data_IF_187012787518
#
_entry.id   IF_187012787518
#
_cell.length_a   1.000
_cell.length_b   1.000
_cell.length_c   1.000
_cell.angle_alpha   90.00
_cell.angle_beta   90.00
_cell.angle_gamma   90.00
#
_symmetry.space_group_name_H-M   'P 1'
#
loop_
_entity.id
_entity.type
_entity.pdbx_description
1 polymer ?
#
# COMPACT_ATOMS: atom_id res chain seq x y z
N UNK A 1 2.42 8.92 1.60
CA UNK A 1 1.61 8.52 3.10
C UNK A 1 1.69 9.79 4.44
N UNK A 2 2.61 10.14 4.97
CA UNK A 2 3.14 11.13 5.94
C UNK A 2 2.09 12.38 5.61
N UNK A 3 1.30 12.56 4.28
CA UNK A 3 0.53 14.00 4.26
C UNK A 3 -0.48 13.48 4.69
N UNK A 4 -1.32 12.64 3.86
CA UNK A 4 -2.58 12.23 3.78
C UNK A 4 -3.48 11.24 4.92
N UNK A 5 -2.10 10.69 5.32
CA UNK A 5 -2.87 9.42 6.69
C UNK A 5 -3.32 10.38 8.08
N UNK A 6 -2.43 11.31 8.26
CA UNK A 6 -2.80 11.59 9.48
C UNK A 6 -4.01 12.20 9.23
N UNK A 7 -4.49 13.42 8.37
CA UNK A 7 -5.71 14.02 7.84
C UNK A 7 -7.13 13.26 8.11
N UNK A 8 -6.79 11.85 7.45
CA UNK A 8 -7.75 10.85 7.87
C UNK A 8 -8.22 10.26 9.37
N UNK A 9 -7.15 9.76 9.72
CA UNK A 9 -7.23 10.02 10.62
C UNK A 9 -8.10 11.02 11.84
N UNK A 10 -7.53 12.38 11.35
CA UNK A 10 -8.27 13.27 12.15
C UNK A 10 -9.54 13.73 11.96
N UNK A 11 -10.11 13.08 10.44
CA UNK A 11 -11.08 13.47 10.14
C UNK A 11 -12.37 11.93 10.76
N UNK A 12 -11.76 10.93 10.95
CA UNK A 12 -12.40 9.82 11.42
C UNK A 12 -12.64 8.67 10.90
N UNK A 13 -11.79 9.02 9.62
CA UNK A 13 -11.59 7.66 8.60
C UNK A 13 -11.38 6.28 8.83
N UNK A 14 -11.77 4.88 8.38
CA UNK A 14 -11.39 3.80 8.60
C UNK A 14 -10.11 3.69 8.08
N UNK A 15 -9.22 3.91 8.59
CA UNK A 15 -7.64 3.40 7.79
C UNK A 15 -6.93 2.21 8.82
N UNK A 16 -6.04 1.85 8.56
CA UNK A 16 -5.49 0.08 9.05
C UNK A 16 -4.58 1.39 10.09
N UNK A 17 -4.60 0.91 11.62
CA UNK A 17 -3.64 1.31 12.21
C UNK A 17 -2.54 1.49 12.00
N UNK A 18 -1.68 2.35 11.99
CA UNK A 18 -0.59 3.05 11.63
C UNK A 18 0.54 3.49 12.28
N UNK A 19 1.85 3.30 12.41
CA UNK A 19 2.57 3.55 12.76
C UNK A 19 3.89 4.35 11.68
N UNK A 20 4.18 5.84 11.81
CA UNK A 20 4.87 6.22 10.51
C UNK A 20 6.27 6.37 11.20
N UNK A 21 6.92 5.78 10.47
CA UNK A 21 9.18 6.12 11.36
C UNK A 21 9.38 6.77 9.58
N UNK A 22 10.31 7.54 10.80
CA UNK A 22 10.93 8.36 9.58
C UNK A 22 12.81 7.74 9.71
N UNK A 23 13.17 7.81 8.47
CA UNK A 23 14.78 7.27 7.64
C UNK A 23 15.24 8.45 7.70
N UNK A 24 16.66 8.59 8.26
CA UNK A 24 17.41 9.85 7.80
C UNK A 24 18.57 8.97 6.53
N UNK A 25 18.98 10.05 6.63
CA UNK A 25 19.86 9.72 4.67
C UNK A 25 20.68 8.95 5.44
N UNK A 26 21.64 8.96 6.84
CA UNK A 26 22.62 7.99 7.36
C UNK A 26 21.87 6.76 7.53
N UNK A 27 20.54 6.40 8.33
CA UNK A 27 20.32 5.84 8.15
C UNK A 27 20.19 4.35 7.05
N UNK A 28 19.84 5.60 5.54
CA UNK A 28 19.27 4.69 4.31
C UNK A 28 20.39 4.16 3.77
N UNK A 29 21.70 5.04 3.55
CA UNK A 29 23.20 4.63 3.19
C UNK A 29 23.99 3.59 4.01
N UNK A 30 23.46 3.50 5.43
CA UNK A 30 24.12 2.30 5.84
C UNK A 30 23.17 1.03 5.38
N UNK A 31 22.22 0.90 5.84
CA UNK A 31 20.88 -0.09 5.68
C UNK A 31 21.78 -0.67 3.84
N UNK A 32 21.86 0.30 2.92
CA UNK A 32 22.15 0.03 1.56
C UNK A 32 23.44 -0.67 1.18
N UNK A 33 24.51 -0.58 2.19
CA UNK A 33 25.80 -1.13 2.49
C UNK A 33 25.55 -2.12 2.86
N UNK A 34 25.07 -3.00 3.31
CA UNK A 34 24.74 -4.09 3.59
C UNK A 34 24.51 -5.23 2.26
N UNK A 35 24.40 -4.51 1.20
CA UNK A 35 24.38 -5.45 -0.27
C UNK A 35 25.74 -4.89 -0.45
N UNK A 36 26.73 -4.62 -0.19
CA UNK A 36 28.39 -4.73 0.15
C UNK A 36 28.62 -5.66 0.82
N UNK A 37 27.70 -6.00 1.50
CA UNK A 37 28.41 -7.16 2.87
C UNK A 37 28.99 -6.39 3.86
N UNK A 38 28.95 -4.82 4.21
CA UNK A 38 29.44 -4.15 5.15
C UNK A 38 28.36 -4.55 6.44
N UNK A 39 28.68 -4.41 7.68
CA UNK A 39 27.86 -4.62 8.67
C UNK A 39 27.11 -3.69 9.63
N UNK A 40 25.94 -3.14 9.71
CA UNK A 40 24.94 -2.01 10.28
C UNK A 40 25.73 -1.21 11.30
N UNK A 41 25.47 0.08 10.80
CA UNK A 41 26.12 1.43 11.72
C UNK A 41 24.80 1.48 12.58
N UNK A 42 25.49 2.41 13.42
CA UNK A 42 24.06 3.08 14.72
C UNK A 42 22.82 3.60 13.87
N UNK A 43 23.17 4.17 12.96
CA UNK A 43 22.13 5.41 12.40
C UNK A 43 20.79 4.29 11.85
N UNK A 44 21.48 2.94 11.22
CA UNK A 44 20.39 2.02 10.87
C UNK A 44 19.81 0.99 11.77
N UNK A 45 20.65 0.85 12.90
CA UNK A 45 20.51 -0.42 13.85
C UNK A 45 19.54 0.51 14.56
N UNK A 46 19.12 1.84 15.15
CA UNK A 46 18.27 3.19 15.97
C UNK A 46 16.95 2.73 14.63
N UNK A 47 16.83 3.19 13.67
CA UNK A 47 15.77 2.78 12.75
C UNK A 47 15.13 2.01 12.41
N UNK A 48 16.04 0.64 12.68
CA UNK A 48 15.48 -0.53 12.55
C UNK A 48 14.82 -1.28 14.38
N UNK A 49 15.21 -0.47 15.02
CA UNK A 49 14.64 -0.62 16.52
C UNK A 49 13.74 0.45 16.65
N UNK A 50 13.27 1.02 16.19
CA UNK A 50 12.24 2.04 15.76
C UNK A 50 11.11 1.19 15.34
N UNK A 51 11.38 0.99 13.95
CA UNK A 51 10.47 0.10 12.96
C UNK A 51 10.31 -0.91 13.92
N UNK A 52 11.00 -1.85 14.39
CA UNK A 52 10.43 -2.98 15.16
C UNK A 52 9.68 -3.31 15.83
N UNK A 53 10.10 -1.85 17.06
CA UNK A 53 8.94 -1.51 18.05
C UNK A 53 7.78 -1.23 17.68
N UNK A 54 7.58 -0.71 16.44
CA UNK A 54 6.73 -0.08 15.96
C UNK A 54 5.84 -1.58 15.59
N UNK A 55 6.17 -2.44 14.94
CA UNK A 55 5.80 -3.41 14.41
C UNK A 55 5.66 -4.45 15.37
N UNK A 56 5.88 -4.65 16.69
CA UNK A 56 5.79 -5.08 17.68
C UNK A 56 4.53 -4.77 18.21
N UNK A 57 4.07 -3.31 18.52
CA UNK A 57 3.01 -2.66 19.55
C UNK A 57 1.48 -2.89 18.29
N UNK A 58 1.91 -3.09 16.91
CA UNK A 58 0.89 -3.27 16.66
C UNK A 58 0.32 -4.85 16.41
N UNK A 59 1.47 -5.62 16.56
CA UNK A 59 1.59 -7.42 16.16
C UNK A 59 1.53 -7.71 14.98
N UNK A 60 2.52 -8.99 14.83
CA UNK A 60 2.68 -9.27 13.72
C UNK A 60 1.83 -10.59 13.19
N UNK A 61 1.13 -10.62 11.94
CA UNK A 61 2.18 -10.62 10.88
C UNK A 61 1.74 -8.64 10.63
N UNK A 62 2.38 -7.88 10.33
CA UNK A 62 2.32 -6.62 9.95
C UNK A 62 2.08 -5.86 8.11
N UNK A 63 2.13 -5.50 7.64
CA UNK A 63 2.43 -4.54 6.29
C UNK A 63 3.15 -3.53 6.29
N UNK A 64 4.45 -3.54 5.94
CA UNK A 64 5.52 -3.36 5.77
C UNK A 64 5.52 -1.86 4.52
N UNK A 65 5.54 -0.65 4.52
CA UNK A 65 5.65 -0.15 3.35
C UNK A 65 6.58 1.14 3.68
N UNK A 66 6.79 1.42 2.53
CA UNK A 66 7.97 2.92 2.42
C UNK A 66 6.48 3.92 1.96
N UNK A 67 6.55 5.56 2.44
CA UNK A 67 5.86 6.45 2.13
C UNK A 67 5.04 6.61 0.98
N UNK A 68 5.77 6.16 -0.33
CA UNK A 68 6.12 6.08 -1.73
C UNK A 68 5.50 4.72 -2.32
N UNK A 69 5.85 3.36 -1.51
CA UNK A 69 5.67 1.96 -2.26
C UNK A 69 5.54 0.81 -1.20
N UNK A 70 4.99 0.12 -1.46
CA UNK A 70 4.85 -1.46 -0.59
C UNK A 70 5.37 -2.44 -1.15
N UNK A 71 6.34 -2.33 -3.12
CA UNK A 71 6.60 -3.53 -3.89
C UNK A 71 5.56 -4.83 -3.31
N UNK A 72 4.41 -4.70 -3.17
CA UNK A 72 3.03 -5.94 -3.22
C UNK A 72 3.83 -6.84 -4.02
N UNK A 73 4.12 -6.50 -5.65
CA UNK A 73 4.53 -7.49 -6.22
C UNK A 73 5.50 -8.46 -5.61
N UNK A 74 6.25 -8.54 -4.85
CA UNK A 74 7.06 -9.18 -3.95
C UNK A 74 6.65 -9.42 -2.54
N UNK A 75 5.23 -9.75 -2.82
CA UNK A 75 4.94 -9.85 -1.23
C UNK A 75 5.29 -10.20 0.15
N UNK A 76 5.88 -11.30 -0.45
CA UNK A 76 6.51 -12.17 1.43
C UNK A 76 7.83 -12.12 1.45
N UNK A 77 8.52 -10.77 0.45
CA UNK A 77 9.98 -10.46 0.56
C UNK A 77 9.81 -8.71 1.15
N UNK A 78 8.47 -8.07 0.65
CA UNK A 78 8.81 -6.68 0.73
C UNK A 78 7.71 -6.08 2.39
N UNK A 79 6.45 -6.57 1.62
CA UNK A 79 5.23 -5.65 2.55
C UNK A 79 4.77 -6.48 3.28
N UNK A 80 5.02 -8.15 3.39
CA UNK A 80 4.10 -8.65 4.14
C UNK A 80 5.47 -9.32 5.11
N UNK A 81 5.35 -8.59 6.46
CA UNK A 81 6.02 -9.00 7.28
C UNK A 81 5.65 -9.73 8.35
N UNK A 82 5.98 -11.28 7.99
CA UNK A 82 5.39 -11.93 9.53
C UNK A 82 5.92 -12.61 10.66
N UNK A 83 7.18 -12.14 10.49
CA UNK A 83 8.35 -12.10 11.60
C UNK A 83 9.23 -11.42 11.45
N UNK A 84 9.67 -10.93 13.44
CA UNK A 84 10.79 -9.73 13.53
C UNK A 84 12.50 -9.79 13.21
N UNK A 85 12.41 -11.16 12.77
CA UNK A 85 13.91 -11.68 12.62
C UNK A 85 14.18 -11.38 10.96
N UNK A 86 13.15 -10.98 9.89
CA UNK A 86 12.97 -11.08 9.18
C UNK A 86 13.23 -8.93 8.39
N UNK A 87 12.82 -8.38 9.43
CA UNK A 87 12.70 -6.92 9.19
C UNK A 87 13.59 -6.28 8.44
N UNK A 88 14.97 -6.53 8.85
CA UNK A 88 16.12 -6.05 7.68
C UNK A 88 16.04 -6.64 6.33
N UNK A 89 16.06 -7.90 6.02
CA UNK A 89 15.72 -8.23 4.76
C UNK A 89 14.15 -7.44 4.35
N UNK A 90 13.29 -7.23 4.49
CA UNK A 90 12.07 -6.70 3.64
C UNK A 90 12.38 -5.10 3.55
N UNK A 91 13.39 -4.57 4.91
CA UNK A 91 13.68 -3.06 4.48
C UNK A 91 14.76 -3.03 3.42
N UNK A 92 15.66 -3.89 3.33
CA UNK A 92 16.52 -3.94 1.69
C UNK A 92 15.72 -4.11 0.59
N UNK A 93 14.75 -5.12 0.99
CA UNK A 93 13.96 -5.31 -0.34
C UNK A 93 12.88 -4.37 -1.07
N UNK A 94 12.58 -3.57 0.01
CA UNK A 94 12.20 -2.26 -0.04
C UNK A 94 12.33 -1.11 -0.27
N UNK A 95 13.98 -0.57 0.33
CA UNK A 95 14.86 -0.10 -0.59
C UNK A 95 15.25 -0.18 -2.08
N UNK A 96 15.56 -1.40 -2.10
CA UNK A 96 15.87 -1.64 -3.40
C UNK A 96 14.67 -1.79 -4.96
N UNK A 97 13.77 -2.04 -4.20
CA UNK A 97 12.56 -1.87 -4.95
C UNK A 97 12.65 -0.46 -5.41
N UNK A 98 12.49 0.78 -3.95
CA UNK A 98 12.03 1.31 -4.31
C UNK A 98 13.62 2.29 -5.33
N UNK A 99 14.18 2.19 -5.15
CA UNK A 99 15.48 2.97 -5.80
C UNK A 99 15.09 1.86 -7.47
N UNK A 100 14.62 0.65 -7.91
CA UNK A 100 14.31 0.29 -9.03
C UNK A 100 13.25 0.71 -10.18
N UNK A 101 12.33 1.22 -9.23
CA UNK A 101 11.00 1.96 -9.92
C UNK A 101 11.05 2.98 -11.03
N UNK A 102 11.93 3.73 -10.86
CA UNK A 102 12.83 5.08 -11.86
C UNK A 102 14.29 5.69 -11.96
N UNK A 103 14.23 6.47 -13.07
CA UNK A 103 15.58 6.83 -13.02
C UNK A 103 16.37 7.29 -11.72
N UNK A 104 15.46 8.11 -10.96
CA UNK A 104 16.04 8.92 -9.50
C UNK A 104 15.20 8.03 -8.15
N UNK A 105 15.03 6.88 -8.34
CA UNK A 105 14.33 6.48 -7.61
C UNK A 105 13.05 6.96 -6.96
N UNK A 106 12.48 6.37 -5.38
CA UNK A 106 11.37 6.89 -5.04
C UNK A 106 11.89 6.50 -3.80
N UNK A 107 11.22 8.25 -2.98
CA UNK A 107 11.96 8.41 -1.58
C UNK A 107 11.61 7.71 -0.55
N UNK A 108 13.00 7.05 0.41
CA UNK A 108 12.30 6.25 1.42
C UNK A 108 12.84 6.73 2.85
N UNK A 109 12.16 8.27 2.69
CA UNK A 109 12.51 8.99 4.40
C UNK A 109 11.13 9.06 5.24
N UNK A 110 10.50 7.99 4.97
CA UNK A 110 9.27 8.09 5.59
C UNK A 110 9.01 6.25 5.39
N UNK A 111 8.49 5.76 6.35
CA UNK A 111 7.70 4.07 6.48
C UNK A 111 6.83 4.06 7.28
N UNK A 112 5.83 3.25 6.97
CA UNK A 112 4.86 3.09 7.59
C UNK A 112 4.66 1.76 7.73
N UNK A 113 4.58 1.23 9.28
CA UNK A 113 4.12 0.16 9.69
C UNK A 113 2.70 -0.03 9.96
N UNK A 114 2.10 -1.09 9.15
CA UNK A 114 0.28 -0.97 9.53
C UNK A 114 0.09 -2.75 10.06
N UNK A 115 -0.97 -2.55 10.66
CA UNK A 115 -1.24 -3.74 10.63
C UNK A 115 -2.24 -4.65 9.66
N UNK A 116 -1.96 -5.95 9.08
CA UNK A 116 -2.44 -6.04 8.64
C UNK A 116 -3.97 -6.53 8.90
N UNK A 117 -4.65 -6.34 7.31
CA UNK A 117 -6.10 -5.76 7.52
C UNK A 117 -6.78 -7.67 7.39
N UNK A 118 -7.91 -7.96 8.25
CA UNK A 118 -8.46 -8.84 8.00
C UNK A 118 -9.72 -9.20 6.86
N UNK A 119 -8.86 -9.73 5.84
CA UNK A 119 -9.70 -9.66 4.04
C UNK A 119 -10.11 -11.21 4.09
N UNK A 120 -10.77 -11.15 3.23
CA UNK A 120 -11.29 -12.16 2.28
C UNK A 120 -10.95 -12.28 1.17
N UNK A 121 -9.58 -12.81 0.62
CA UNK A 121 -9.37 -13.37 -0.51
C UNK A 121 -10.01 -14.38 -1.33
N UNK A 122 -10.37 -13.37 -2.62
CA UNK A 122 -11.12 -14.04 -3.63
C UNK A 122 -10.09 -15.56 -4.31
N UNK A 123 -8.13 -14.88 -4.54
CA UNK A 123 -7.60 -15.58 -5.17
C UNK A 123 -6.49 -15.13 -4.59
N UNK A 124 -5.56 -15.87 -4.69
CA UNK A 124 -3.43 -15.25 -4.82
C UNK A 124 -2.95 -14.92 -6.10
N UNK A 125 -1.93 -14.07 -6.02
CA UNK A 125 -1.23 -14.08 -7.36
C UNK A 125 0.27 -15.16 -6.75
N UNK A 126 0.50 -15.81 -7.32
CA UNK A 126 1.34 -17.04 -7.64
C UNK A 126 2.75 -16.34 -8.17
N UNK A 127 2.76 -15.23 -9.24
CA UNK A 127 4.06 -15.04 -9.46
C UNK A 127 4.23 -13.49 -8.61
N UNK A 128 3.47 -13.40 -7.88
CA UNK A 128 3.68 -12.31 -6.68
C UNK A 128 3.92 -12.95 -5.09
N UNK A 129 4.21 -14.05 -5.10
CA UNK A 129 4.68 -14.67 -4.01
C UNK A 129 3.23 -14.60 -3.03
N UNK A 130 2.44 -15.31 -3.75
CA UNK A 130 1.60 -15.84 -3.10
C UNK A 130 0.51 -14.35 -2.55
N UNK A 131 0.44 -13.48 -3.17
CA UNK A 131 -0.22 -11.76 -3.08
C UNK A 131 -1.78 -12.04 -2.74
N UNK A 132 -2.12 -12.18 -1.48
CA UNK A 132 -4.04 -12.04 -1.59
C UNK A 132 -4.71 -10.94 -2.42
N UNK A 133 -5.46 -12.25 -3.35
CA UNK A 133 -6.58 -10.75 -4.29
C UNK A 133 -7.74 -10.44 -3.53
N UNK A 134 -7.97 -9.40 -2.97
CA UNK A 134 -9.07 -9.07 -2.31
C UNK A 134 -9.87 -8.09 -3.25
N UNK A 135 -11.09 -7.94 -2.55
CA UNK A 135 -11.91 -6.72 -3.62
C UNK A 135 -11.47 -5.26 -2.76
N UNK A 136 -10.87 -4.85 -3.93
CA UNK A 136 -10.46 -3.20 -3.70
C UNK A 136 -10.98 -2.55 -4.46
N UNK A 137 -10.86 -1.02 -4.80
CA UNK A 137 -11.47 -0.29 -5.88
C UNK A 137 -10.95 0.71 -5.25
N UNK A 138 -10.39 1.75 -6.85
CA UNK A 138 -10.10 2.46 -7.12
C UNK A 138 -10.69 3.73 -7.34
N UNK A 139 -10.92 4.65 -6.63
CA UNK A 139 -11.60 6.06 -6.77
C UNK A 139 -10.74 7.13 -6.89
N UNK A 140 -10.92 8.16 -8.30
CA UNK A 140 -10.90 9.21 -8.62
C UNK A 140 -11.45 10.13 -8.18
N UNK A 141 -10.86 10.93 -7.31
CA UNK A 141 -11.65 11.95 -6.51
C UNK A 141 -11.07 13.65 -6.75
N UNK A 142 -12.18 14.85 -7.12
CA UNK A 142 -11.31 15.75 -7.05
C UNK A 142 -12.41 16.62 -6.02
N UNK A 143 -11.40 17.28 -4.97
CA UNK A 143 -12.44 18.05 -3.69
C UNK A 143 -13.58 17.72 -3.06
N UNK A 144 -12.95 16.08 -2.87
CA UNK A 144 -14.46 15.42 -2.20
C UNK A 144 -15.39 15.26 -3.24
N UNK A 145 -15.23 15.42 -4.16
CA UNK A 145 -16.66 14.58 -5.55
C UNK A 145 -15.77 13.88 -6.44
N UNK A 146 -16.40 12.31 -6.12
CA UNK A 146 -15.68 11.17 -6.86
C UNK A 146 -16.23 11.31 -8.31
N UNK A 147 -15.49 11.58 -9.01
CA UNK A 147 -15.33 11.37 -10.51
C UNK A 147 -16.01 9.91 -11.25
N UNK A 148 -14.70 9.11 -10.96
CA UNK A 148 -15.24 7.79 -11.05
C UNK A 148 -14.89 6.18 -10.26
N UNK A 149 -15.00 5.34 -10.26
CA UNK A 149 -14.97 4.29 -9.38
C UNK A 149 -14.63 3.01 -10.31
N UNK A 150 -13.19 2.56 -10.05
CA UNK A 150 -13.21 1.24 -10.63
C UNK A 150 -12.79 0.23 -10.01
N UNK A 151 -12.72 -1.33 -10.32
CA UNK A 151 -12.16 -2.35 -9.70
C UNK A 151 -10.53 -2.13 -9.25
N UNK A 152 -10.05 -2.25 -8.71
CA UNK A 152 -8.33 -2.13 -8.31
C UNK A 152 -7.77 -2.74 -9.44
N UNK A 153 -8.11 -4.61 -9.26
CA UNK A 153 -7.51 -5.65 -10.41
C UNK A 153 -8.13 -5.99 -11.50
N UNK A 154 -7.70 -4.99 -12.46
CA UNK A 154 -7.93 -5.57 -13.94
C UNK A 154 -7.61 -6.59 -14.27
N UNK A 155 -8.19 -7.27 -15.40
CA UNK A 155 -8.00 -8.98 -15.51
C UNK A 155 -6.67 -9.32 -16.06
N UNK A 156 -6.11 -8.20 -16.56
CA UNK A 156 -4.55 -8.58 -17.38
C UNK A 156 -3.50 -8.27 -16.05
N UNK A 157 -3.71 -7.82 -14.85
CA UNK A 157 -2.79 -7.67 -13.78
C UNK A 157 -3.08 -8.96 -12.96
N UNK A 158 -4.33 -9.74 -12.79
CA UNK A 158 -4.12 -10.87 -12.66
C UNK A 158 -3.95 -12.22 -13.08
N UNK A 159 -3.85 -11.74 -14.82
CA UNK A 159 -3.27 -12.76 -15.46
C UNK A 159 -1.29 -12.83 -14.99
N UNK A 160 -1.22 -11.61 -15.08
CA UNK A 160 0.00 -11.15 -15.60
C UNK A 160 0.47 -12.08 -13.62
N UNK A 161 -0.22 -11.71 -12.73
CA UNK A 161 -0.11 -12.68 -11.37
C UNK A 161 -0.47 -14.14 -11.48
N UNK A 162 -0.12 -14.73 -12.38
CA UNK A 162 -0.86 -15.96 -12.51
C UNK A 162 -2.00 -16.34 -11.92
N UNK A 163 -3.14 -15.70 -11.75
CA UNK A 163 -4.15 -15.97 -11.62
C UNK A 163 -5.05 -17.06 -11.91
N UNK A 164 -5.57 -18.05 -11.21
CA UNK A 164 -6.02 -19.10 -12.25
C UNK A 164 -7.70 -18.67 -12.28
N UNK A 165 -7.76 -18.77 -13.97
CA UNK A 165 -9.57 -17.92 -14.71
C UNK A 165 -9.80 -16.49 -14.14
N UNK A 166 -8.92 -15.64 -13.89
CA UNK A 166 -8.62 -14.39 -14.08
C UNK A 166 -9.67 -13.22 -14.30
N UNK A 167 -10.21 -13.70 -15.81
CA UNK A 167 -11.89 -12.77 -15.70
C UNK A 167 -12.77 -13.11 -14.98
N UNK A 168 -12.80 -14.71 -14.62
CA UNK A 168 -13.98 -15.01 -13.40
C UNK A 168 -13.39 -14.22 -11.96
N UNK A 169 -12.15 -14.54 -11.96
CA UNK A 169 -11.73 -13.52 -10.36
C UNK A 169 -12.11 -12.04 -10.43
N UNK A 170 -11.65 -11.63 -11.95
CA UNK A 170 -12.03 -9.80 -11.91
C UNK A 170 -13.73 -9.59 -11.92
N UNK A 171 -14.72 -10.54 -12.68
CA UNK A 171 -16.35 -10.38 -12.42
C UNK A 171 -16.54 -10.30 -10.86
N UNK A 172 -16.31 -11.48 -9.99
CA UNK A 172 -16.50 -11.62 -8.72
C UNK A 172 -16.34 -10.55 -7.81
N UNK A 173 -14.83 -9.35 -8.05
CA UNK A 173 -14.23 -7.94 -7.58
C UNK A 173 -15.11 -7.34 -7.82
N UNK A 174 -15.82 -7.29 -8.73
CA UNK A 174 -16.91 -6.40 -8.92
C UNK A 174 -18.40 -6.27 -8.74
N UNK A 175 -18.53 -7.52 -8.41
CA UNK A 175 -20.40 -8.15 -7.96
C UNK A 175 -20.27 -7.47 -6.71
N UNK A 176 -21.50 -7.74 -6.18
CA UNK A 176 -22.35 -7.83 -4.69
C UNK A 176 -21.40 -7.32 -3.66
N UNK A 177 -20.84 -5.64 -4.12
CA UNK A 177 -20.92 -4.58 -3.00
C UNK A 177 -21.68 -3.32 -3.04
N UNK A 178 -21.28 -2.73 -1.96
CA UNK A 178 -21.81 -1.02 -1.34
C UNK A 178 -20.95 -0.28 -1.95
N UNK A 179 -21.24 0.04 -3.43
CA UNK A 179 -21.25 0.91 -3.43
C UNK A 179 -20.82 2.48 -3.47
N UNK A 180 -22.04 2.92 -3.04
CA UNK A 180 -22.86 4.36 -2.19
C UNK A 180 -21.77 4.42 -0.83
N UNK A 181 -21.56 3.12 -0.26
CA UNK A 181 -20.60 3.22 0.96
C UNK A 181 -18.91 3.62 0.21
N UNK A 182 -18.42 2.95 -0.61
CA UNK A 182 -17.52 3.07 -1.36
C UNK A 182 -17.26 4.31 -1.77
N UNK A 183 -18.12 5.14 -2.32
CA UNK A 183 -18.32 6.37 -2.66
C UNK A 183 -18.49 7.12 -1.91
N UNK A 184 -19.09 7.30 -0.50
CA UNK A 184 -18.77 8.21 0.17
C UNK A 184 -17.83 8.13 1.14
N UNK A 185 -17.07 7.11 1.44
CA UNK A 185 -15.86 6.81 1.61
C UNK A 185 -14.78 7.52 1.55
N UNK A 186 -14.79 7.32 -0.20
CA UNK A 186 -13.67 7.79 -0.94
C UNK A 186 -13.66 9.67 -0.79
N UNK A 187 -15.13 10.21 -1.06
CA UNK A 187 -15.49 11.12 -0.85
C UNK A 187 -14.89 12.47 0.26
N UNK A 188 -15.18 11.47 1.45
CA UNK A 188 -14.88 11.89 2.72
C UNK A 188 -13.14 11.99 2.58
N UNK A 189 -12.48 10.72 2.38
CA UNK A 189 -11.27 10.87 2.32
C UNK A 189 -10.28 11.90 1.50
N UNK A 190 -11.14 12.14 0.17
CA UNK A 190 -10.91 13.25 -0.64
C UNK A 190 -11.22 14.91 -0.02
N UNK A 191 -12.39 14.97 0.09
CA UNK A 191 -12.58 16.41 1.12
C UNK A 191 -11.90 16.29 2.48
N UNK A 192 -11.37 15.49 3.09
CA UNK A 192 -9.78 15.43 4.20
C UNK A 192 -8.88 16.28 3.83
N UNK A 193 -8.35 16.03 2.28
CA UNK A 193 -6.79 16.04 1.92
C UNK A 193 -6.60 17.42 0.71
N UNK A 194 -8.38 17.36 0.53
CA UNK A 194 -8.42 18.36 -1.03
C UNK A 194 -7.57 18.64 -1.91
N UNK A 195 -8.02 18.68 -3.10
CA UNK A 195 -7.26 18.63 -4.58
C UNK A 195 -7.38 17.43 -5.06
N UNK A 196 -6.98 16.48 -6.53
CA UNK A 196 -7.38 15.22 -6.79
C UNK A 196 -6.43 14.70 -6.67
N UNK A 197 -7.28 13.40 -6.26
CA UNK A 197 -6.77 12.51 -5.48
C UNK A 197 -7.20 11.10 -5.92
N UNK A 198 -6.86 9.65 -6.17
CA UNK A 198 -6.69 8.62 -6.64
C UNK A 198 -6.97 8.05 -4.73
N UNK A 199 -8.20 7.00 -4.43
CA UNK A 199 -8.27 6.97 -3.04
C UNK A 199 -8.85 5.22 -3.58
N UNK A 200 -7.87 4.32 -2.73
CA UNK A 200 -8.02 3.28 -2.44
C UNK A 200 -8.40 2.43 -1.45
N UNK A 201 -9.96 1.80 -1.82
CA UNK A 201 -10.58 1.24 -0.62
C UNK A 201 -11.05 -0.11 -1.03
N UNK A 202 -10.61 -1.19 0.43
CA UNK A 202 -10.47 -2.47 0.23
C UNK A 202 -11.34 -2.92 1.40
N UNK A 203 -11.97 -3.74 0.88
CA UNK A 203 -13.18 -4.75 1.36
C UNK A 203 -11.83 -5.40 2.83
N UNK A 204 -12.54 -5.30 4.17
CA UNK A 204 -12.42 -6.53 4.88
C UNK A 204 -13.54 -7.02 5.77
N UNK A 205 -13.14 -8.11 6.44
CA UNK A 205 -13.98 -8.62 7.40
C UNK A 205 -14.73 -7.85 8.55
N UNK A 206 -14.35 -6.14 8.76
CA UNK A 206 -14.50 -5.43 9.48
C UNK A 206 -15.37 -3.93 8.68
N UNK A 207 -15.50 -3.84 7.50
CA UNK A 207 -15.83 -3.39 6.75
C UNK A 207 -15.16 -2.46 5.47
N UNK A 208 -15.65 -1.64 5.11
CA UNK A 208 -14.55 -1.02 4.23
C UNK A 208 -13.41 -0.28 4.94
N UNK A 209 -12.43 -0.19 4.53
CA UNK A 209 -10.89 0.47 4.69
C UNK A 209 -10.42 1.10 3.54
N UNK A 210 -9.91 2.57 3.75
CA UNK A 210 -9.31 3.53 3.02
C UNK A 210 -7.60 2.78 2.98
N UNK A 211 -7.11 2.00 2.44
CA UNK A 211 -5.76 1.92 2.52
C UNK A 211 -4.78 2.35 1.61
N UNK A 212 -4.64 3.21 0.53
CA UNK A 212 -3.95 4.13 0.16
C UNK A 212 -4.60 5.05 -0.40
N UNK A 213 -3.39 6.35 -0.90
CA UNK A 213 -3.68 7.69 -1.70
C UNK A 213 -2.73 8.06 -2.24
N UNK A 214 -2.62 8.07 -3.74
CA UNK A 214 -1.72 8.97 -4.39
C UNK A 214 -2.44 9.98 -4.70
N UNK A 215 -1.65 11.15 -6.09
CA UNK A 215 -2.00 12.20 -6.36
C UNK A 215 -3.00 11.30 -7.73
N UNK A 216 -3.58 11.94 -8.51
CA UNK A 216 -4.68 11.30 -9.33
C UNK A 216 -3.91 11.47 -10.78
N UNK A 217 -3.49 12.28 -11.16
CA UNK A 217 -2.36 12.26 -12.13
C UNK A 217 -0.85 11.30 -11.94
N UNK A 218 -0.52 11.00 -11.30
CA UNK A 218 -0.08 10.18 -10.81
C UNK A 218 -0.08 8.09 -10.84
N UNK A 219 -1.27 8.17 -10.69
CA UNK A 219 -2.14 6.64 -10.35
C UNK A 219 -2.28 5.91 -12.26
N UNK A 220 -2.01 4.94 -12.03
CA UNK A 220 -2.86 4.43 -13.32
C UNK A 220 -4.36 4.21 -13.57
N UNK A 221 -5.15 4.62 -14.80
CA UNK A 221 -6.35 5.07 -14.44
C UNK A 221 -6.89 4.14 -15.41
N UNK A 222 -7.60 3.56 -15.91
CA UNK A 222 -8.56 2.65 -16.53
C UNK A 222 -8.67 3.23 -18.21
N UNK A 223 -7.85 2.50 -18.93
CA UNK A 223 -8.22 3.04 -20.24
C UNK A 223 -9.48 3.09 -20.70
N UNK A 224 -10.02 4.26 -21.43
CA UNK A 224 -11.28 5.04 -21.85
C UNK A 224 -12.30 5.19 -20.91
N UNK A 225 -11.77 5.33 -19.48
CA UNK A 225 -12.61 6.10 -19.01
C UNK A 225 -13.12 7.41 -19.10
N UNK A 226 -14.63 7.80 -18.74
CA UNK A 226 -15.03 9.28 -19.51
C UNK A 226 -14.59 10.14 -18.20
N UNK A 227 -14.28 10.15 -16.89
CA UNK A 227 -13.72 10.85 -16.28
C UNK A 227 -12.24 11.20 -16.48
N UNK A 228 -11.66 10.97 -17.35
CA UNK A 228 -10.17 11.34 -18.22
C UNK A 228 -9.96 12.54 -18.68
N UNK A 229 -10.02 13.36 -17.72
CA UNK A 229 -10.40 15.34 -18.26
C UNK A 229 -9.65 16.19 -17.28
#
# INVERSE_FOLDING_TARGET
>A
MSYWLPKLEAAGLPVPRTTLVPMSRAAFRDVFNVFDGKPLEDPANEFLQELGAAAAEIGYPVFLRTGMTSGKHSWSRTCYLAYPERLLSHVASLIEFSECVSFVGLPCSWWAVRELLPTMPLAACPNYDGMPVCREFRCFVLDGAVRCLHPYWPTEALERGGVANAAQVAERLSECFDEEEVRALAARAGAAVGGAWSVDVLETERGWFVTDMAEAEKSWHWPGCSAEG
#
